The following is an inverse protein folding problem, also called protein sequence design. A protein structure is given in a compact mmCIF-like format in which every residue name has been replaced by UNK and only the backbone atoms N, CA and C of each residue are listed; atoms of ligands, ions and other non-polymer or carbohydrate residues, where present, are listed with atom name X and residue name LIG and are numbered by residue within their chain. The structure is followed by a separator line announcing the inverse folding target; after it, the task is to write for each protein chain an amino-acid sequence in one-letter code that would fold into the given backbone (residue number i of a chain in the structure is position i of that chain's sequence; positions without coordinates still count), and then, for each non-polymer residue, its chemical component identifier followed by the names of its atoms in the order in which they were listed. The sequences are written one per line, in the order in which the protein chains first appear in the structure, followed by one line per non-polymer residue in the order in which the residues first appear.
data_IF_406817493838
#
_entry.id   IF_406817493838
#
_cell.length_a   1.000
_cell.length_b   1.000
_cell.length_c   1.000
_cell.angle_alpha   90.00
_cell.angle_beta   90.00
_cell.angle_gamma   90.00
#
_symmetry.space_group_name_H-M   'P 1'
#
loop_
_entity.id
_entity.type
_entity.pdbx_description
1 polymer ?
#
# COMPACT_ATOMS: atom_id res chain seq x y z
N UNK A 1 15.38 -26.10 7.87
CA UNK A 1 16.04 -25.29 8.76
C UNK A 1 16.16 -23.46 8.73
N UNK A 2 16.19 -23.34 7.11
CA UNK A 2 16.22 -21.60 7.21
C UNK A 2 15.10 -20.88 8.13
N UNK A 3 13.68 -21.75 7.36
CA UNK A 3 12.19 -21.30 8.41
C UNK A 3 12.47 -21.21 9.45
N UNK A 4 12.86 -21.96 10.21
CA UNK A 4 12.98 -22.19 11.96
C UNK A 4 14.26 -21.17 12.36
N UNK A 5 15.08 -20.69 11.54
CA UNK A 5 15.79 -19.28 11.86
C UNK A 5 15.41 -17.90 11.68
N UNK A 6 14.50 -17.72 10.53
CA UNK A 6 13.28 -17.08 10.82
C UNK A 6 12.28 -16.98 11.38
N UNK A 7 11.82 -17.77 12.08
CA UNK A 7 10.95 -18.13 13.02
C UNK A 7 11.49 -17.28 14.48
N UNK A 8 13.11 -17.69 14.90
CA UNK A 8 13.37 -18.10 16.30
C UNK A 8 13.81 -16.49 16.00
N UNK A 9 14.55 -15.68 15.28
CA UNK A 9 14.87 -14.19 14.83
C UNK A 9 13.24 -13.68 14.52
N UNK A 10 12.08 -13.63 14.43
CA UNK A 10 10.79 -13.09 14.10
C UNK A 10 10.48 -13.15 15.67
N UNK A 11 10.51 -14.22 16.49
CA UNK A 11 10.09 -13.98 18.26
C UNK A 11 11.05 -13.33 19.03
N UNK A 12 12.22 -13.27 18.71
CA UNK A 12 13.44 -12.38 19.39
C UNK A 12 13.17 -10.95 19.25
N UNK A 13 13.15 -10.75 17.94
CA UNK A 13 12.71 -9.37 17.27
C UNK A 13 11.16 -8.58 18.01
N UNK A 14 10.26 -9.72 17.91
CA UNK A 14 9.14 -9.30 18.98
C UNK A 14 9.57 -9.00 20.14
N UNK A 15 9.85 -10.16 20.86
CA UNK A 15 10.12 -9.82 22.51
C UNK A 15 10.73 -8.31 22.53
N UNK A 16 12.26 -7.81 21.53
CA UNK A 16 12.57 -6.76 22.34
C UNK A 16 11.99 -5.72 21.86
N UNK A 17 11.24 -5.40 20.91
CA UNK A 17 10.53 -4.54 20.23
C UNK A 17 9.54 -4.37 21.38
N UNK A 18 9.05 -5.01 21.99
CA UNK A 18 7.32 -5.14 23.12
C UNK A 18 8.31 -4.75 24.56
N UNK A 19 9.39 -5.25 24.81
CA UNK A 19 9.67 -4.95 26.08
C UNK A 19 10.90 -3.49 25.95
N UNK A 20 10.99 -2.99 25.03
CA UNK A 20 12.17 -1.77 24.94
C UNK A 20 11.12 -0.87 24.86
N UNK A 21 11.66 0.49 25.92
CA UNK A 21 11.50 1.73 26.11
C UNK A 21 11.14 2.57 24.79
N UNK A 22 10.23 2.93 24.54
CA UNK A 22 9.89 3.51 23.42
C UNK A 22 11.38 4.45 22.82
N UNK A 23 11.94 5.54 23.54
CA UNK A 23 12.98 6.57 23.34
C UNK A 23 14.27 5.52 22.51
N UNK A 24 14.74 3.95 23.65
CA UNK A 24 15.45 3.05 22.41
C UNK A 24 15.46 2.69 21.56
N UNK A 25 13.96 1.94 21.15
CA UNK A 25 13.26 1.56 19.98
C UNK A 25 13.53 2.67 18.57
N UNK A 26 13.14 3.81 18.84
CA UNK A 26 13.51 4.79 18.04
C UNK A 26 14.73 5.03 17.87
N UNK A 27 16.06 5.13 18.71
CA UNK A 27 17.30 4.72 18.51
C UNK A 27 17.71 4.01 17.75
N UNK A 28 17.73 2.50 17.57
CA UNK A 28 17.64 1.81 17.50
C UNK A 28 17.23 1.64 15.58
N UNK A 29 16.44 1.57 15.51
CA UNK A 29 15.32 1.43 14.17
C UNK A 29 16.12 2.75 13.79
N UNK A 30 16.67 3.93 14.23
CA UNK A 30 17.55 5.07 13.33
C UNK A 30 19.53 4.79 12.84
N UNK A 31 19.55 3.63 14.07
CA UNK A 31 20.98 3.70 13.69
C UNK A 31 20.67 2.05 12.83
N UNK A 32 19.89 1.31 12.26
CA UNK A 32 19.60 0.16 11.66
C UNK A 32 19.32 0.94 10.44
N UNK A 33 18.26 1.89 9.97
CA UNK A 33 18.32 2.68 8.56
C UNK A 33 19.31 3.01 8.35
N UNK A 34 20.28 3.83 8.90
CA UNK A 34 21.59 4.19 8.58
C UNK A 34 22.44 3.25 7.90
N UNK A 35 22.48 1.87 8.57
CA UNK A 35 22.96 1.19 8.26
C UNK A 35 22.53 0.54 7.32
N UNK A 36 21.58 0.43 6.81
CA UNK A 36 20.61 0.25 5.59
C UNK A 36 21.10 0.99 4.18
N UNK A 37 21.43 2.31 4.90
CA UNK A 37 20.83 3.32 3.58
C UNK A 37 22.51 3.47 3.16
N UNK A 38 23.58 3.11 4.17
CA UNK A 38 24.96 2.68 3.37
C UNK A 38 25.35 1.28 3.09
N UNK A 39 24.21 0.34 3.59
CA UNK A 39 24.57 -1.31 2.68
C UNK A 39 24.04 -1.54 1.82
N UNK A 40 22.78 -0.74 1.34
CA UNK A 40 21.73 -1.29 -0.03
C UNK A 40 22.19 -0.44 -0.80
N UNK A 41 22.95 -0.37 -1.32
CA UNK A 41 23.28 0.57 -2.55
C UNK A 41 22.62 -0.01 -4.02
N UNK A 42 21.81 -1.05 -4.00
CA UNK A 42 20.78 -1.34 -5.18
C UNK A 42 19.84 -0.58 -4.68
N UNK A 43 19.19 -0.47 -3.81
CA UNK A 43 17.75 -0.16 -3.22
C UNK A 43 17.87 1.42 -2.84
N UNK A 44 18.91 1.77 -2.35
CA UNK A 44 18.97 3.21 -2.67
C UNK A 44 19.67 4.03 -3.55
N UNK A 45 19.79 3.29 -4.68
CA UNK A 45 19.92 3.61 -6.19
C UNK A 45 18.58 3.74 -6.53
N UNK A 46 18.09 2.81 -6.41
CA UNK A 46 16.31 2.78 -7.29
C UNK A 46 15.82 4.10 -7.08
N UNK A 47 16.20 4.05 -5.28
CA UNK A 47 14.79 5.10 -4.16
C UNK A 47 15.42 6.47 -5.41
N UNK A 48 16.66 6.78 -4.81
CA UNK A 48 17.11 7.79 -5.97
C UNK A 48 16.73 8.31 -7.22
N UNK A 49 16.81 7.02 -8.03
CA UNK A 49 16.09 7.67 -9.25
C UNK A 49 15.12 8.08 -9.82
N UNK A 50 14.01 6.72 -8.53
CA UNK A 50 12.75 7.35 -8.69
C UNK A 50 12.16 8.70 -8.11
N UNK A 51 13.11 9.11 -7.10
CA UNK A 51 12.69 10.64 -6.47
C UNK A 51 13.12 11.31 -6.99
N UNK A 52 14.15 11.43 -7.72
CA UNK A 52 14.43 12.15 -9.12
C UNK A 52 13.45 12.35 -10.37
N UNK A 53 12.95 11.56 -10.62
CA UNK A 53 12.40 11.04 -11.75
C UNK A 53 11.19 12.06 -11.10
N UNK A 54 10.17 11.60 -10.26
CA UNK A 54 8.95 12.34 -9.61
C UNK A 54 9.37 14.03 -8.81
N UNK A 55 9.82 14.28 -8.62
CA UNK A 55 10.38 15.40 -7.53
C UNK A 55 11.99 15.78 -8.16
N UNK A 56 11.77 16.87 -9.99
CA UNK A 56 13.01 17.07 -10.77
C UNK A 56 13.39 18.57 -9.65
N UNK A 57 12.64 19.04 -9.04
CA UNK A 57 12.99 21.04 -8.11
C UNK A 57 13.78 19.93 -6.97
N UNK A 58 13.70 19.15 -6.53
CA UNK A 58 14.62 18.37 -5.24
C UNK A 58 16.34 18.69 -5.45
N UNK A 59 16.61 19.63 -4.69
CA UNK A 59 18.65 19.33 -4.58
C UNK A 59 18.67 17.52 -4.50
N UNK A 60 19.55 17.73 -4.67
CA UNK A 60 20.27 16.05 -4.29
C UNK A 60 20.29 15.93 -2.85
N UNK A 61 20.89 16.64 -2.01
CA UNK A 61 20.97 16.80 -0.52
C UNK A 61 19.42 16.15 0.29
N UNK A 62 18.69 17.17 -0.85
CA UNK A 62 16.88 16.94 -0.02
C UNK A 62 16.65 15.53 -0.18
N UNK A 63 17.05 14.93 -1.52
CA UNK A 63 16.49 13.50 -2.23
C UNK A 63 17.02 12.51 -1.21
N UNK A 64 18.77 12.97 -0.78
CA UNK A 64 19.18 12.02 0.52
C UNK A 64 18.91 11.98 2.11
N UNK A 65 17.97 13.17 2.32
CA UNK A 65 17.67 13.18 3.18
C UNK A 65 15.78 12.33 3.24
N UNK A 66 15.26 12.30 2.15
CA UNK A 66 14.27 11.65 2.02
C UNK A 66 14.63 10.16 1.94
N UNK A 67 15.37 9.67 1.27
CA UNK A 67 15.69 8.42 0.96
C UNK A 67 16.78 7.85 2.30
N UNK A 68 17.26 8.79 3.36
CA UNK A 68 17.15 8.29 5.23
C UNK A 68 15.80 8.25 5.38
N UNK A 69 14.81 8.86 5.55
CA UNK A 69 13.13 8.78 5.81
C UNK A 69 13.07 7.77 5.56
N UNK A 70 12.84 7.29 4.58
CA UNK A 70 12.06 6.52 4.26
C UNK A 70 12.66 5.05 4.51
N UNK A 71 13.77 4.83 4.38
CA UNK A 71 14.64 3.58 4.92
C UNK A 71 14.25 3.39 6.85
N UNK A 72 13.76 4.87 7.62
CA UNK A 72 13.58 5.22 8.75
C UNK A 72 12.49 4.38 8.90
N UNK A 73 11.17 5.48 8.16
CA UNK A 73 9.78 4.56 8.12
C UNK A 73 9.47 2.81 7.62
N UNK A 74 10.55 2.64 6.71
CA UNK A 74 10.41 1.13 6.76
C UNK A 74 10.91 0.16 7.74
N UNK A 75 11.89 0.54 8.76
CA UNK A 75 12.12 0.45 9.65
C UNK A 75 10.89 0.33 10.91
N UNK A 76 10.89 1.57 10.81
CA UNK A 76 9.38 1.80 12.09
C UNK A 76 7.90 0.71 11.46
N UNK A 77 7.64 1.01 10.49
CA UNK A 77 6.92 -0.50 9.48
C UNK A 77 6.94 -1.55 9.74
N UNK A 78 8.20 -2.02 10.10
CA UNK A 78 8.59 -3.57 10.57
C UNK A 78 8.22 -3.39 11.92
N UNK A 79 8.42 -2.77 12.81
CA UNK A 79 8.82 -2.54 14.36
C UNK A 79 6.90 -2.47 14.24
N UNK A 80 5.81 -1.73 13.73
CA UNK A 80 5.22 -1.90 14.19
C UNK A 80 4.25 -3.05 13.60
N UNK A 81 4.40 -3.84 12.88
CA UNK A 81 4.00 -5.06 12.30
C UNK A 81 4.27 -6.42 13.04
N UNK A 82 5.01 -6.08 14.36
CA UNK A 82 5.46 -7.02 15.17
C UNK A 82 4.89 -6.28 16.73
N UNK A 83 4.55 -5.24 16.75
CA UNK A 83 3.80 -4.60 17.65
C UNK A 83 2.06 -5.12 17.35
N UNK A 84 1.75 -4.64 16.48
CA UNK A 84 -0.09 -4.82 15.98
C UNK A 84 0.03 -6.41 16.49
N UNK A 85 0.21 -7.16 16.69
CA UNK A 85 0.18 -8.90 16.44
C UNK A 85 -0.73 -9.04 17.75
N UNK A 86 -1.97 -9.45 17.55
CA UNK A 86 -2.92 -10.01 18.32
C UNK A 86 -3.38 -8.65 18.78
N UNK A 87 -3.52 -7.73 18.33
CA UNK A 87 -4.03 -6.48 18.92
C UNK A 87 -5.37 -6.58 18.79
N UNK A 88 -6.37 -5.89 19.59
CA UNK A 88 -8.02 -5.80 19.24
C UNK A 88 -8.33 -5.15 18.11
N UNK A 89 -9.61 -5.03 17.71
CA UNK A 89 -10.35 -3.48 16.69
C UNK A 89 -10.57 -2.48 17.31
N UNK A 90 -10.96 -1.97 18.67
CA UNK A 90 -10.70 -1.17 19.94
C UNK A 90 -8.87 -0.51 19.70
N UNK A 91 -8.49 -1.38 20.09
CA UNK A 91 -7.02 -0.69 19.83
C UNK A 91 -6.26 -0.70 18.70
N UNK A 92 -6.70 -0.66 17.65
CA UNK A 92 -6.24 -0.33 15.91
C UNK A 92 -7.05 0.89 15.90
N UNK A 93 -8.62 0.71 15.77
CA UNK A 93 -9.40 1.93 15.86
C UNK A 93 -8.61 3.32 16.55
N UNK A 94 -8.21 3.51 18.06
CA UNK A 94 -7.89 4.13 18.78
C UNK A 94 -6.63 4.92 18.66
N UNK A 95 -5.66 4.11 17.00
CA UNK A 95 -4.47 4.82 16.64
C UNK A 95 -4.75 4.88 15.15
N UNK A 96 -6.15 5.46 14.78
CA UNK A 96 -6.95 5.36 13.83
C UNK A 96 -7.76 6.90 13.60
N UNK A 97 -7.27 7.77 12.41
CA UNK A 97 -8.23 9.10 12.07
C UNK A 97 -8.21 8.78 10.85
N UNK A 98 -9.29 9.29 10.55
CA UNK A 98 -10.05 9.39 9.05
C UNK A 98 -10.13 10.67 8.34
N UNK A 99 -9.88 10.88 7.07
CA UNK A 99 -9.70 12.03 6.52
C UNK A 99 -10.80 11.90 5.37
N UNK A 100 -11.72 13.01 5.45
CA UNK A 100 -12.76 12.86 4.24
C UNK A 100 -13.37 11.51 4.15
N UNK A 101 -14.02 11.09 5.41
CA UNK A 101 -14.57 9.90 5.62
C UNK A 101 -16.13 9.57 4.96
N UNK A 102 -16.71 11.40 4.55
CA UNK A 102 -17.77 11.64 4.11
C UNK A 102 -17.80 10.92 2.56
N UNK A 103 -16.61 10.56 1.88
CA UNK A 103 -16.84 10.42 0.53
C UNK A 103 -16.68 9.02 0.94
N UNK A 104 -16.40 7.90 1.56
CA UNK A 104 -16.44 6.67 1.48
C UNK A 104 -18.07 5.86 2.19
N UNK A 105 -18.41 7.10 2.89
CA UNK A 105 -19.73 6.87 3.41
C UNK A 105 -20.89 6.88 2.38
N UNK A 106 -20.54 8.05 1.26
CA UNK A 106 -21.46 8.33 0.55
C UNK A 106 -21.76 7.17 -0.67
N UNK A 107 -20.28 6.60 -0.92
CA UNK A 107 -20.38 5.15 -1.66
C UNK A 107 -21.03 4.09 -0.96
N UNK A 108 -21.21 3.54 0.52
CA UNK A 108 -21.65 2.56 0.56
C UNK A 108 -23.09 3.03 1.13
N UNK A 109 -23.22 3.78 1.14
CA UNK A 109 -24.88 4.72 1.08
C UNK A 109 -25.39 4.08 -0.28
N UNK A 110 -24.76 4.31 -1.12
CA UNK A 110 -24.88 3.22 -2.79
C UNK A 110 -25.41 2.19 -3.06
N UNK A 111 -24.73 1.12 -1.95
CA UNK A 111 -25.59 -0.52 -1.74
C UNK A 111 -24.83 -0.77 -3.17
N UNK A 112 -23.51 -0.18 -3.76
CA UNK A 112 -22.34 -1.38 -4.39
C UNK A 112 -21.52 -1.87 -4.18
N UNK A 113 -21.05 -2.66 -5.10
CA UNK A 113 -20.08 -3.32 -4.65
C UNK A 113 -18.54 -2.00 -4.40
N UNK A 114 -17.54 -2.30 -3.50
CA UNK A 114 -16.30 -1.35 -3.22
C UNK A 114 -15.70 -1.89 -3.83
N UNK A 115 -14.00 -1.68 -4.08
CA UNK A 115 -13.05 -1.46 -4.83
C UNK A 115 -12.41 -0.62 -3.79
N UNK A 116 -11.34 -1.00 -2.59
CA UNK A 116 -10.69 0.40 -2.22
C UNK A 116 -9.24 -0.19 -2.85
N UNK A 117 -8.91 0.79 -3.55
CA UNK A 117 -7.75 0.77 -4.12
C UNK A 117 -6.74 1.46 -2.98
N UNK A 118 -5.21 0.98 -3.21
CA UNK A 118 -3.92 1.51 -2.38
C UNK A 118 -3.14 0.87 -3.00
N UNK A 119 -2.08 1.39 -2.21
CA UNK A 119 -0.44 1.89 -2.88
C UNK A 119 0.33 0.95 -1.35
N UNK A 120 1.71 0.62 -1.87
CA UNK A 120 2.58 0.45 -0.76
C UNK A 120 3.05 1.59 -0.14
N UNK A 121 2.41 2.54 0.82
CA UNK A 121 2.32 3.55 1.42
C UNK A 121 2.20 3.84 2.73
N UNK A 122 2.73 4.14 3.39
CA UNK A 122 2.65 4.37 5.39
C UNK A 122 2.62 3.05 5.83
N UNK A 123 1.83 2.66 6.51
CA UNK A 123 1.45 1.35 6.91
C UNK A 123 0.44 0.44 6.51
N UNK A 124 0.71 -0.16 5.26
CA UNK A 124 -0.51 -1.01 4.30
C UNK A 124 -0.90 -2.14 5.15
N UNK A 125 -0.08 -2.61 5.53
CA UNK A 125 -0.41 -3.94 6.50
C UNK A 125 -1.43 -3.50 7.59
N UNK A 126 -1.11 -2.60 8.31
CA UNK A 126 -2.52 -1.58 9.72
C UNK A 126 -3.74 -1.44 8.75
N UNK A 127 -3.43 -0.91 7.58
CA UNK A 127 -4.62 -0.04 6.83
C UNK A 127 -5.81 -1.03 6.45
N UNK A 128 -5.36 -2.22 6.03
CA UNK A 128 -6.40 -3.61 5.93
C UNK A 128 -6.82 -3.87 7.05
N UNK A 129 -6.59 -4.16 8.28
CA UNK A 129 -6.96 -4.30 9.61
C UNK A 129 -7.91 -3.37 10.26
N UNK A 130 -7.17 -1.65 9.83
CA UNK A 130 -8.18 -0.75 10.19
C UNK A 130 -9.59 -0.40 9.81
N UNK A 131 -9.33 -1.14 8.08
CA UNK A 131 -10.32 -1.02 7.16
C UNK A 131 -11.50 -2.94 7.80
N UNK A 132 -11.01 -3.32 8.46
CA UNK A 132 -12.06 -4.13 8.39
C UNK A 132 -12.28 -4.05 10.26
N UNK A 133 -11.70 -3.83 10.66
CA UNK A 133 -11.99 -3.20 11.89
C UNK A 133 -13.44 -2.22 12.13
N UNK A 134 -13.05 -0.99 10.80
CA UNK A 134 -14.18 -0.31 11.05
C UNK A 134 -15.29 -0.50 9.97
N UNK A 135 -15.44 -1.09 9.19
CA UNK A 135 -16.47 -0.86 7.91
C UNK A 135 -16.62 -2.96 7.75
N UNK A 136 -16.01 -3.84 8.42
CA UNK A 136 -16.35 -5.33 8.65
C UNK A 136 -15.50 -5.90 7.44
N UNK A 137 -16.67 -6.82 6.80
CA UNK A 137 -15.71 -7.79 5.87
C UNK A 137 -14.99 -7.30 4.52
N UNK A 138 -13.50 -7.70 4.87
CA UNK A 138 -12.20 -7.26 3.31
C UNK A 138 -11.80 -8.77 2.75
N UNK A 139 -11.76 -8.25 1.56
CA UNK A 139 -11.06 -9.75 0.42
C UNK A 139 -9.95 -8.75 0.08
N UNK A 140 -8.62 -9.30 0.48
CA UNK A 140 -7.41 -8.39 -0.17
C UNK A 140 -6.76 -9.28 -0.71
N UNK A 141 -5.87 -9.01 -1.95
CA UNK A 141 -5.67 -9.73 -2.87
C UNK A 141 -3.88 -9.49 -2.67
N UNK A 142 -2.94 -10.65 -2.60
CA UNK A 142 -1.90 -11.10 -2.32
C UNK A 142 -1.32 -12.08 -2.54
N UNK A 143 0.17 -11.85 -3.05
CA UNK A 143 1.24 -12.83 -3.34
C UNK A 143 1.61 -14.36 -1.41
N UNK A 144 1.77 -15.34 -1.38
CA UNK A 144 2.31 -15.68 -0.59
C UNK A 144 4.00 -15.47 -0.32
N UNK A 145 4.32 -15.22 0.84
CA UNK A 145 5.96 -15.59 0.90
C UNK A 145 6.48 -16.42 0.46
N UNK A 146 7.96 -16.48 -0.05
CA UNK A 146 8.66 -17.72 -0.57
C UNK A 146 8.78 -18.98 1.55
N UNK A 147 8.83 -17.99 2.43
CA UNK A 147 8.99 -18.44 2.98
C UNK A 147 8.22 -19.15 4.06
N UNK A 148 7.60 -20.47 4.36
CA UNK A 148 6.27 -21.24 4.81
C UNK A 148 5.54 -20.24 5.97
N UNK A 149 7.06 -21.18 7.11
CA UNK A 149 6.15 -19.98 8.31
C UNK A 149 6.24 -18.66 8.60
N UNK A 150 7.19 -17.89 7.66
CA UNK A 150 6.84 -16.69 7.73
C UNK A 150 5.15 -16.13 6.80
N UNK A 151 5.22 -16.84 6.37
CA UNK A 151 3.37 -16.90 5.58
C UNK A 151 2.79 -17.46 6.37
N UNK A 152 2.87 -18.16 7.48
CA UNK A 152 1.95 -18.55 8.17
C UNK A 152 1.89 -17.14 9.32
N UNK A 153 2.70 -16.63 9.40
CA UNK A 153 2.77 -15.13 10.91
C UNK A 153 2.23 -14.08 9.63
N UNK A 154 2.48 -14.32 8.55
CA UNK A 154 1.69 -12.84 8.19
C UNK A 154 0.34 -13.19 7.64
N UNK A 155 -0.20 -14.37 7.28
CA UNK A 155 -1.18 -14.48 6.74
C UNK A 155 -2.23 -14.67 7.76
N UNK A 156 -2.03 -15.18 9.25
CA UNK A 156 -2.68 -15.07 10.87
C UNK A 156 -2.44 -13.27 11.14
N UNK A 157 -1.67 -12.55 10.51
CA UNK A 157 -1.98 -11.28 10.93
C UNK A 157 -2.98 -11.35 10.04
N UNK A 158 -2.76 -10.98 8.72
CA UNK A 158 -3.99 -10.53 7.32
C UNK A 158 -5.43 -11.03 7.46
N UNK A 159 -5.53 -12.22 8.16
CA UNK A 159 -6.95 -13.16 8.14
C UNK A 159 -7.94 -12.27 9.63
N UNK A 160 -7.25 -11.61 10.39
CA UNK A 160 -7.66 -11.22 11.73
C UNK A 160 -9.26 -10.52 11.07
N UNK A 161 -10.25 -10.70 12.32
CA UNK A 161 -11.37 -9.43 11.46
C UNK A 161 -12.01 -9.65 10.68
N UNK A 162 -12.88 -10.36 10.11
CA UNK A 162 -12.83 -11.20 8.51
C UNK A 162 -12.22 -10.54 7.33
N UNK A 163 -10.97 -11.00 7.48
CA UNK A 163 -9.99 -10.46 5.96
C UNK A 163 -9.89 -12.43 5.47
N UNK A 164 -10.37 -11.84 4.35
CA UNK A 164 -10.21 -12.85 2.98
C UNK A 164 -8.80 -12.66 2.35
N UNK A 165 -8.13 -13.87 2.20
CA UNK A 165 -7.19 -13.59 0.91
C UNK A 165 -7.21 -14.44 0.21
N UNK A 166 -6.96 -13.09 -0.91
CA UNK A 166 -7.30 -14.38 -2.47
C UNK A 166 -5.54 -14.10 -2.81
N UNK A 167 -5.81 -15.53 -3.49
CA UNK A 167 -4.35 -15.55 -4.08
C UNK A 167 -3.94 -14.88 -5.50
N UNK A 168 -3.14 -14.23 -5.54
CA UNK A 168 -2.49 -13.52 -7.24
C UNK A 168 -3.00 -14.28 -8.38
N UNK A 169 -2.62 -15.71 -8.31
CA UNK A 169 -2.72 -16.54 -9.48
C UNK A 169 -4.68 -17.18 -9.72
N UNK A 170 -5.31 -16.87 -8.75
CA UNK A 170 -6.72 -16.95 -8.66
C UNK A 170 -7.81 -15.83 -8.44
N UNK A 171 -6.89 -14.94 -8.85
CA UNK A 171 -7.60 -13.21 -8.00
C UNK A 171 -8.79 -13.05 -8.55
N UNK A 172 -8.95 -12.75 -10.38
CA UNK A 172 -9.96 -12.44 -11.04
C UNK A 172 -11.54 -13.24 -10.45
N UNK A 173 -11.68 -14.48 -10.30
CA UNK A 173 -12.78 -14.92 -9.96
C UNK A 173 -13.27 -15.06 -8.63
N UNK A 174 -12.01 -14.88 -7.53
CA UNK A 174 -12.27 -14.73 -6.20
C UNK A 174 -12.71 -13.22 -6.19
N UNK A 175 -12.01 -12.28 -6.33
CA UNK A 175 -12.57 -11.08 -6.58
C UNK A 175 -13.81 -10.56 -6.68
N UNK A 176 -14.52 -11.19 -7.84
CA UNK A 176 -15.83 -10.79 -8.59
C UNK A 176 -16.95 -11.43 -7.53
N UNK A 177 -16.36 -12.89 -7.02
CA UNK A 177 -16.98 -13.26 -5.82
C UNK A 177 -16.72 -12.64 -4.66
N UNK A 178 -15.95 -11.83 -4.32
CA UNK A 178 -16.41 -11.41 -2.97
C UNK A 178 -16.53 -10.15 -3.09
N UNK A 179 -16.90 -9.33 -4.18
CA UNK A 179 -17.44 -8.12 -4.64
C UNK A 179 -18.80 -8.44 -4.64
N UNK A 180 -19.29 -9.67 -5.27
CA UNK A 180 -20.77 -9.96 -5.36
C UNK A 180 -21.21 -10.32 -3.87
N UNK A 181 -19.85 -10.63 -3.18
CA UNK A 181 -20.83 -11.12 -2.03
C UNK A 181 -20.55 -9.92 -0.58
N UNK A 182 -20.84 -8.60 -1.30
CA UNK A 182 -20.34 -7.75 -0.28
C UNK A 182 -19.16 -7.50 0.65
N UNK A 183 -18.05 -8.05 -0.07
CA UNK A 183 -16.81 -7.83 0.93
C UNK A 183 -15.95 -6.57 0.38
N UNK A 184 -15.63 -5.88 0.78
CA UNK A 184 -14.51 -4.95 0.42
C UNK A 184 -13.29 -5.74 -0.49
N UNK A 185 -13.19 -5.05 -1.47
CA UNK A 185 -11.98 -5.08 -1.93
C UNK A 185 -10.71 -4.99 -1.96
N UNK A 186 -9.76 -4.96 -1.19
CA UNK A 186 -8.84 -3.72 -1.41
C UNK A 186 -7.63 -4.36 -2.23
N UNK A 187 -6.98 -3.26 -2.91
CA UNK A 187 -6.18 -3.78 -3.62
C UNK A 187 -4.81 -3.04 -3.85
N UNK A 188 -3.48 -3.04 -4.51
CA UNK A 188 -2.55 -2.04 -4.33
C UNK A 188 -2.20 -2.31 -5.64
N UNK A 189 -1.97 -0.92 -6.21
CA UNK A 189 -2.01 -0.85 -7.48
C UNK A 189 -0.83 -0.24 -8.44
N UNK A 190 0.23 0.18 -7.22
CA UNK A 190 1.35 1.12 -7.20
C UNK A 190 2.35 0.35 -7.89
N UNK A 191 2.73 -0.63 -8.19
CA UNK A 191 3.68 -1.64 -8.64
C UNK A 191 4.24 -1.33 -10.20
N UNK A 192 4.84 -1.37 -10.67
CA UNK A 192 5.43 -1.34 -12.05
C UNK A 192 4.46 -2.98 -12.82
N UNK A 193 4.31 -2.85 -13.64
CA UNK A 193 3.37 -4.35 -14.13
C UNK A 193 3.79 -4.30 -15.82
N UNK A 194 3.99 -6.06 -16.28
CA UNK A 194 4.54 -5.80 -17.54
C UNK A 194 3.39 -5.10 -18.72
N UNK A 195 4.06 -4.96 -20.09
CA UNK A 195 3.30 -4.14 -21.30
C UNK A 195 2.46 -4.93 -21.49
N UNK A 196 2.14 -5.87 -21.32
CA UNK A 196 1.20 -6.89 -21.62
C UNK A 196 0.07 -7.02 -20.50
N UNK A 197 0.18 -6.80 -19.75
CA UNK A 197 -0.65 -6.49 -18.09
C UNK A 197 -1.18 -5.43 -17.40
N UNK A 198 -1.01 -4.70 -18.30
CA UNK A 198 -1.56 -2.97 -18.07
C UNK A 198 -1.35 -2.03 -18.74
N UNK A 199 -2.16 -1.11 -18.57
CA UNK A 199 -2.38 -0.01 -19.47
C UNK A 199 -1.50 1.18 -19.02
N UNK A 200 -0.99 2.13 -20.36
CA UNK A 200 0.16 3.24 -20.35
C UNK A 200 -1.02 4.30 -19.90
N UNK A 201 -0.15 4.14 -18.26
CA UNK A 201 -0.58 5.82 -17.61
C UNK A 201 0.54 6.67 -17.42
N UNK A 202 0.14 7.73 -16.93
CA UNK A 202 0.92 9.07 -16.90
C UNK A 202 1.24 8.97 -14.98
N UNK A 203 2.14 8.79 -14.44
CA UNK A 203 2.90 9.50 -12.83
C UNK A 203 3.64 9.92 -12.85
N UNK A 204 3.53 11.21 -12.10
CA UNK A 204 4.49 12.33 -11.52
C UNK A 204 5.24 12.71 -13.30
N UNK A 205 3.91 13.25 -14.41
CA UNK A 205 4.51 13.44 -15.74
C UNK A 205 5.33 12.32 -16.62
N UNK A 206 5.62 11.06 -15.78
CA UNK A 206 6.52 10.16 -16.83
C UNK A 206 5.25 9.08 -17.08
N UNK A 207 5.55 8.64 -17.83
CA UNK A 207 4.66 7.21 -18.59
C UNK A 207 5.49 5.91 -18.05
N UNK A 208 4.25 4.89 -17.47
CA UNK A 208 4.46 3.69 -16.41
C UNK A 208 3.33 2.84 -17.24
N UNK A 209 3.75 1.71 -16.83
CA UNK A 209 2.48 1.01 -17.22
C UNK A 209 2.10 0.28 -15.92
N UNK A 210 0.73 0.44 -15.82
CA UNK A 210 -0.25 0.65 -14.13
C UNK A 210 -1.16 -0.53 -14.80
N UNK A 211 -1.19 -1.69 -13.07
CA UNK A 211 -2.53 -2.57 -13.49
C UNK A 211 -3.82 -1.84 -13.80
N UNK A 212 -4.50 -2.41 -14.52
CA UNK A 212 -5.70 -2.13 -14.82
C UNK A 212 -6.89 -3.36 -13.79
N UNK A 213 -6.55 -3.94 -13.40
CA UNK A 213 -6.89 -4.92 -12.31
C UNK A 213 -8.18 -4.47 -11.77
N UNK A 214 -8.11 -3.48 -10.77
CA UNK A 214 -8.84 -2.23 -10.05
C UNK A 214 -10.13 -2.39 -11.05
N UNK A 215 -10.00 -1.48 -12.42
CA UNK A 215 -10.64 -0.99 -13.54
C UNK A 215 -11.65 -1.93 -13.80
N UNK A 216 -10.92 -2.82 -14.24
CA UNK A 216 -11.38 -4.13 -14.55
C UNK A 216 -12.67 -4.57 -13.96
N UNK A 217 -11.99 -5.31 -12.60
CA UNK A 217 -13.14 -5.74 -11.78
C UNK A 217 -14.32 -4.62 -11.23
N UNK A 218 -14.16 -3.48 -10.99
CA UNK A 218 -15.59 -2.35 -11.00
C UNK A 218 -15.84 -2.28 -12.63
N UNK A 219 -15.26 -1.95 -14.01
CA UNK A 219 -16.30 -2.67 -14.91
C UNK A 219 -16.93 -3.76 -15.07
N UNK A 220 -16.71 -5.01 -14.62
CA UNK A 220 -17.23 -6.37 -14.65
C UNK A 220 -18.48 -6.00 -13.39
N UNK A 221 -18.11 -6.17 -12.57
CA UNK A 221 -19.06 -5.86 -10.91
C UNK A 221 -20.23 -5.03 -10.93
N UNK A 222 -19.50 -3.86 -11.28
CA UNK A 222 -20.37 -2.36 -10.87
C UNK A 222 -19.57 -1.69 -9.90
N UNK A 223 -19.01 -2.14 -9.31
CA UNK A 223 -18.38 -1.51 -7.84
C UNK A 223 -17.69 -0.24 -8.09
N UNK A 224 -17.72 0.90 -6.99
CA UNK A 224 -17.10 1.68 -7.37
C UNK A 224 -15.51 1.64 -6.68
N UNK A 225 -14.64 2.78 -6.94
CA UNK A 225 -13.16 2.47 -6.81
C UNK A 225 -13.00 3.49 -5.61
N UNK A 226 -12.66 3.33 -4.77
CA UNK A 226 -12.21 4.42 -3.85
C UNK A 226 -10.56 4.21 -3.34
N UNK A 227 -9.88 5.53 -3.79
CA UNK A 227 -8.82 5.78 -3.62
C UNK A 227 -8.52 5.65 -1.93
N UNK A 228 -7.71 5.03 -1.19
CA UNK A 228 -7.18 5.49 0.30
C UNK A 228 -6.02 4.95 0.38
N UNK A 229 -5.52 5.69 1.56
CA UNK A 229 -4.12 5.23 1.75
C UNK A 229 -4.00 5.84 3.46
N UNK A 230 -3.10 5.08 3.92
CA UNK A 230 -2.67 5.49 5.36
C UNK A 230 -1.60 6.02 5.64
N UNK A 231 -1.52 7.26 6.46
CA UNK A 231 -0.39 7.73 6.54
C UNK A 231 0.13 7.95 8.04
N UNK A 232 1.52 8.02 8.46
CA UNK A 232 1.27 8.17 9.85
C UNK A 232 0.99 9.58 10.30
N UNK A 233 0.84 10.12 11.44
CA UNK A 233 0.35 11.80 12.18
C UNK A 233 1.35 11.81 12.54
N UNK A 234 2.15 12.84 12.37
CA UNK A 234 2.97 13.55 12.40
C UNK A 234 2.98 14.55 14.11
N UNK A 235 1.92 14.44 14.60
CA UNK A 235 1.62 15.24 15.54
C UNK A 235 1.27 14.65 16.85
N UNK A 236 1.49 12.93 16.22
CA UNK A 236 0.96 12.09 17.46
C UNK A 236 1.46 10.67 16.92
N UNK A 237 2.57 10.50 18.48
CA UNK A 237 3.40 9.25 18.72
C UNK A 237 2.33 7.91 18.12
N UNK A 238 2.49 7.04 17.05
CA UNK A 238 1.61 5.98 16.81
C UNK A 238 0.41 5.80 16.68
N UNK A 239 0.12 6.90 15.71
CA UNK A 239 -1.27 7.32 15.30
C UNK A 239 -1.05 7.33 14.08
N UNK A 240 -1.87 6.94 13.31
CA UNK A 240 -2.02 7.23 11.92
C UNK A 240 -3.27 7.92 11.15
N UNK A 241 -3.48 8.56 10.22
CA UNK A 241 -4.50 8.42 9.20
C UNK A 241 -5.13 8.14 7.84
N UNK A 242 -5.76 7.33 7.83
CA UNK A 242 -6.47 7.04 6.90
C UNK A 242 -7.00 7.95 5.37
N UNK A 243 -6.90 8.38 4.67
CA UNK A 243 -7.51 9.52 3.87
C UNK A 243 -7.94 8.52 2.37
N UNK A 244 -9.03 8.96 2.65
CA UNK A 244 -9.90 9.06 1.31
C UNK A 244 -10.02 9.92 0.29
N UNK A 245 -9.55 9.67 -1.40
CA UNK A 245 -9.85 10.41 -2.32
C UNK A 245 -11.08 10.08 -2.83
N UNK A 246 -11.57 10.92 -4.19
CA UNK A 246 -12.97 10.90 -4.63
C UNK A 246 -12.91 9.67 -5.72
N UNK A 247 -14.15 9.14 -5.27
CA UNK A 247 -14.54 7.53 -6.09
C UNK A 247 -14.17 8.07 -7.75
N UNK A 248 -13.91 6.76 -7.92
CA UNK A 248 -14.30 6.44 -9.54
C UNK A 248 -15.29 5.43 -10.06
N UNK A 249 -15.97 6.29 -10.78
CA UNK A 249 -17.31 5.15 -10.94
C UNK A 249 -17.04 4.86 -12.52
N UNK A 250 -16.89 3.72 -13.06
CA UNK A 250 -16.63 3.05 -14.18
C UNK A 250 -18.44 3.01 -14.88
N UNK A 251 -19.63 3.27 -14.40
CA UNK A 251 -20.59 3.15 -14.94
C UNK A 251 -20.88 4.81 -15.31
N UNK A 252 -20.14 5.95 -14.78
CA UNK A 252 -20.33 7.51 -15.31
C UNK A 252 -19.18 7.33 -16.33
N UNK A 253 -18.19 7.08 -15.89
CA UNK A 253 -17.17 6.97 -17.06
C UNK A 253 -17.68 6.38 -18.81
N UNK A 254 -18.73 5.22 -18.76
CA UNK A 254 -19.00 4.68 -19.83
C UNK A 254 -20.04 5.04 -20.46
N UNK A 255 -20.82 6.17 -19.86
CA UNK A 255 -21.89 7.29 -20.29
C UNK A 255 -21.22 7.63 -21.48
N UNK A 256 -19.99 8.43 -21.22
CA UNK A 256 -19.42 9.58 -22.07
C UNK A 256 -18.12 8.96 -22.91
N UNK A 257 -17.36 7.89 -22.80
CA UNK A 257 -16.38 7.01 -23.38
C UNK A 257 -16.95 5.66 -23.86
N UNK A 258 -16.08 5.25 -24.58
CA UNK A 258 -15.48 3.89 -25.20
C UNK A 258 -15.47 3.11 -23.59
N UNK A 259 -15.81 1.61 -23.85
CA UNK A 259 -15.21 0.91 -22.79
C UNK A 259 -13.80 0.69 -22.66
N UNK A 260 -12.89 1.16 -23.48
CA UNK A 260 -11.54 0.99 -23.21
C UNK A 260 -11.04 2.60 -23.24
N UNK A 261 -11.86 3.79 -23.48
CA UNK A 261 -11.20 4.67 -22.89
C UNK A 261 -11.87 5.37 -21.18
N UNK A 262 -12.48 4.77 -20.73
CA UNK A 262 -13.56 4.40 -19.57
C UNK A 262 -12.10 3.55 -18.23
N UNK A 263 -11.95 2.45 -19.40
CA UNK A 263 -10.80 1.79 -18.28
C UNK A 263 -9.59 2.64 -18.23
N UNK A 264 -8.91 3.20 -19.14
CA UNK A 264 -7.94 4.18 -19.10
C UNK A 264 -7.82 4.97 -18.21
N UNK A 265 -9.08 5.87 -18.34
CA UNK A 265 -9.49 7.34 -17.22
C UNK A 265 -9.34 6.64 -15.78
N UNK A 266 -10.72 5.87 -15.81
CA UNK A 266 -10.48 4.87 -14.42
C UNK A 266 -8.64 4.52 -13.86
N UNK A 267 -8.11 3.90 -14.62
CA UNK A 267 -6.64 3.84 -14.46
C UNK A 267 -5.64 4.45 -14.08
N UNK A 268 -6.04 5.90 -15.38
CA UNK A 268 -4.80 7.35 -14.70
C UNK A 268 -5.55 7.53 -13.52
N UNK A 269 -6.67 7.62 -13.15
CA UNK A 269 -7.48 8.53 -12.07
C UNK A 269 -6.93 7.88 -10.81
N UNK A 270 -6.54 6.69 -10.45
CA UNK A 270 -5.70 5.80 -9.50
C UNK A 270 -4.43 6.28 -9.21
N UNK A 271 -3.97 6.14 -10.45
CA UNK A 271 -2.53 6.90 -10.55
C UNK A 271 -2.61 8.32 -9.99
N UNK A 272 -3.17 8.94 -10.34
CA UNK A 272 -2.75 10.40 -10.50
C UNK A 272 -3.29 10.64 -8.54
N UNK A 273 -4.09 9.80 -7.93
CA UNK A 273 -4.67 9.59 -6.50
C UNK A 273 -3.57 9.22 -5.73
N UNK A 274 -2.80 8.83 -6.43
CA UNK A 274 -1.69 7.65 -5.99
C UNK A 274 -0.70 8.63 -6.04
N UNK A 275 -0.40 9.71 -6.86
CA UNK A 275 0.77 10.97 -7.17
C UNK A 275 0.37 11.77 -6.18
N UNK A 276 -0.40 12.10 -6.12
CA UNK A 276 -1.45 13.12 -5.00
C UNK A 276 -0.94 12.67 -3.48
N UNK A 277 -1.36 11.67 -3.13
CA UNK A 277 -0.67 11.58 -1.72
C UNK A 277 1.00 11.12 -1.77
N UNK A 278 1.44 10.68 -2.55
CA UNK A 278 2.69 10.55 -2.49
C UNK A 278 3.44 11.92 -3.11
N UNK A 279 2.92 13.23 -3.10
CA UNK A 279 3.42 14.10 -3.10
C UNK A 279 3.00 15.30 -1.47
N UNK A 280 2.56 14.65 -0.76
CA UNK A 280 1.80 15.31 0.45
C UNK A 280 3.10 14.47 1.31
N UNK A 281 3.31 13.53 1.38
CA UNK A 281 4.47 12.71 2.33
C UNK A 281 5.58 11.87 1.69
N UNK A 282 6.19 12.51 0.77
CA UNK A 282 7.25 11.37 0.12
C UNK A 282 7.74 10.11 0.55
N UNK A 283 8.40 10.55 1.74
CA UNK A 283 9.01 9.51 2.29
C UNK A 283 8.26 8.22 3.37
N UNK A 284 7.00 8.44 2.81
CA UNK A 284 6.21 7.47 3.21
C UNK A 284 5.89 5.89 2.21
N UNK A 285 5.85 6.21 0.87
CA UNK A 285 5.38 5.23 0.21
C UNK A 285 6.93 4.69 -0.34
N UNK A 286 6.87 3.07 -0.54
CA UNK A 286 7.60 2.08 -0.70
C UNK A 286 8.69 2.04 -2.32
N UNK A 287 9.59 3.19 -2.12
CA UNK A 287 10.36 3.71 -3.32
C UNK A 287 11.88 3.03 -3.93
N UNK A 288 11.42 1.24 -3.29
CA UNK A 288 12.94 0.16 -3.61
C UNK A 288 12.26 -0.97 -4.55
N UNK A 289 11.19 -0.17 -5.28
CA UNK A 289 10.40 -0.85 -6.39
C UNK A 289 10.90 0.10 -7.73
N UNK A 290 11.84 -0.42 -8.83
CA UNK A 290 11.79 -0.05 -9.63
C UNK A 290 10.45 0.66 -10.77
N UNK A 291 9.79 1.58 -10.46
CA UNK A 291 8.48 1.94 -10.69
C UNK A 291 8.11 2.28 -12.04
N UNK A 292 9.70 3.17 -12.42
CA UNK A 292 9.52 3.12 -14.25
C UNK A 292 10.31 2.71 -15.12
N UNK A 293 10.72 1.43 -14.43
CA UNK A 293 11.37 0.14 -15.27
C UNK A 293 11.08 -0.25 -16.87
N UNK A 294 9.41 0.08 -17.16
CA UNK A 294 9.04 -0.22 -18.54
C UNK A 294 9.23 0.69 -19.52
N UNK A 295 9.38 2.00 -19.21
CA UNK A 295 10.10 3.18 -20.22
C UNK A 295 11.41 3.52 -19.99
N UNK A 296 12.09 3.22 -19.02
CA UNK A 296 12.95 3.63 -18.33
C UNK A 296 14.10 2.84 -17.58
N UNK A 297 14.13 1.91 -18.29
CA UNK A 297 15.09 0.83 -17.72
C UNK A 297 16.73 1.31 -17.64
N UNK A 298 17.24 2.14 -18.39
CA UNK A 298 17.80 2.71 -18.92
C UNK A 298 18.85 3.25 -17.31
N UNK A 299 17.70 4.61 -16.68
CA UNK A 299 17.76 5.08 -15.35
C UNK A 299 18.22 4.25 -14.25
N UNK A 300 18.35 3.11 -14.54
CA UNK A 300 18.39 2.17 -12.98
C UNK A 300 19.41 1.31 -13.41
N UNK A 301 20.71 1.46 -14.53
CA UNK A 301 21.97 1.01 -14.47
C UNK A 301 22.63 1.45 -14.19
#
# INVERSE_FOLDING_TARGET
MLDYFYLGLYYALRFLVKISPKCVLKGFLKSLASAFYHLDKKHTNIMRVNLKMCFASLKDDEIERLIKKNYYNFALFGAEFLLNQNTTKEQILSKISFENEELFNSVLSQNRPIIVQTAHYGNWELFSLAMAARYGAVSIIGRALDSAKMNEILSANRTRFDIELIDKKSAVKQALKALNNRRLLGILVDQNTAKNEGLECEFFSHKIMHTHAASVFASKSGAIIIPAFIERDENKDDSFKIVFYEPIDMQVLSQNHSKNQALKLATQAQSDATAAQISKKPDEYFWMHKKFKCFYENNYA
#
